data_IF_601840028933
#
_entry.id   IF_601840028933
#
_cell.length_a   1.000
_cell.length_b   1.000
_cell.length_c   1.000
_cell.angle_alpha   90.00
_cell.angle_beta   90.00
_cell.angle_gamma   90.00
#
_symmetry.space_group_name_H-M   'P 1'
#
loop_
_entity.id
_entity.type
_entity.pdbx_description
1 polymer ?
#
# COMPACT_ATOMS: atom_id res chain seq x y z
N UNK A 1 17.64 5.41 -20.37
CA UNK A 1 17.83 6.55 -19.99
C UNK A 1 16.56 6.69 -18.52
N UNK A 2 16.79 6.38 -17.41
CA UNK A 2 15.83 5.93 -16.60
C UNK A 2 15.66 7.50 -15.83
N UNK A 3 14.40 8.21 -16.52
CA UNK A 3 13.79 9.18 -16.18
C UNK A 3 13.65 9.38 -14.67
N UNK A 4 13.96 10.37 -14.24
CA UNK A 4 12.76 9.97 -12.80
C UNK A 4 11.66 10.01 -12.43
N UNK A 5 10.72 10.37 -13.90
CA UNK A 5 9.33 9.97 -13.87
C UNK A 5 9.22 8.04 -14.08
N UNK A 6 10.42 7.16 -14.71
CA UNK A 6 9.65 6.17 -14.61
C UNK A 6 10.40 5.66 -12.83
N UNK A 7 11.09 6.11 -12.27
CA UNK A 7 11.10 5.68 -10.92
C UNK A 7 10.29 6.15 -10.27
N UNK A 8 9.45 7.25 -10.34
CA UNK A 8 8.33 7.29 -9.75
C UNK A 8 7.01 6.83 -9.55
N UNK A 9 6.83 6.16 -11.45
CA UNK A 9 5.81 5.09 -12.04
C UNK A 9 6.50 3.81 -11.22
N UNK A 10 7.64 3.63 -11.27
CA UNK A 10 7.49 2.50 -10.39
C UNK A 10 7.28 2.54 -8.77
N UNK A 11 7.71 3.86 -7.82
CA UNK A 11 7.51 3.53 -7.00
C UNK A 11 6.09 3.47 -6.77
N UNK A 12 5.02 4.71 -7.32
CA UNK A 12 3.57 4.60 -7.21
C UNK A 12 3.08 2.95 -7.46
N UNK A 13 3.55 2.14 -8.67
CA UNK A 13 3.38 0.86 -8.29
C UNK A 13 3.13 0.20 -7.14
N UNK A 14 4.93 0.26 -6.38
CA UNK A 14 4.86 -0.53 -5.46
C UNK A 14 4.00 -0.46 -4.70
N UNK A 15 3.78 1.04 -4.16
CA UNK A 15 2.80 1.25 -2.97
C UNK A 15 1.44 0.90 -3.24
N UNK A 16 1.16 1.10 -5.04
CA UNK A 16 -0.27 0.37 -4.84
C UNK A 16 -0.23 -1.30 -4.39
N UNK A 17 0.80 -1.61 -5.32
CA UNK A 17 0.83 -3.40 -4.56
C UNK A 17 0.60 -4.01 -3.06
N UNK A 18 1.33 -2.96 -2.44
CA UNK A 18 1.56 -2.58 -0.97
C UNK A 18 0.64 -2.62 -0.50
N UNK A 19 -0.27 -1.68 -0.56
CA UNK A 19 -2.03 -1.27 -0.61
C UNK A 19 -2.60 -2.48 -0.39
N UNK A 20 -2.50 -3.46 -1.78
CA UNK A 20 -3.36 -4.42 -2.07
C UNK A 20 -2.68 -5.34 -1.22
N UNK A 21 -2.04 -5.57 -0.93
CA UNK A 21 -1.20 -6.85 -0.08
C UNK A 21 -1.68 -6.76 1.45
N UNK A 22 -1.67 -5.63 1.54
CA UNK A 22 -2.10 -5.39 3.06
C UNK A 22 -3.56 -5.34 3.56
N UNK A 23 -4.47 -4.48 2.53
CA UNK A 23 -5.79 -4.78 2.78
C UNK A 23 -6.52 -6.63 2.26
N UNK A 24 -5.66 -7.50 1.27
CA UNK A 24 -5.67 -8.64 1.50
C UNK A 24 -5.46 -9.68 2.61
N UNK A 25 -4.27 -9.03 3.25
CA UNK A 25 -4.15 -9.59 4.69
C UNK A 25 -4.79 -9.18 6.09
N UNK A 26 -5.15 -7.79 6.02
CA UNK A 26 -6.42 -7.39 6.96
C UNK A 26 -8.25 -8.37 6.76
N UNK A 27 -8.13 -8.63 5.35
CA UNK A 27 -9.23 -9.38 5.11
C UNK A 27 -9.23 -11.06 5.59
N UNK A 28 -8.19 -11.08 5.78
CA UNK A 28 -7.67 -12.62 6.40
C UNK A 28 -7.32 -12.98 7.60
N UNK A 29 -7.05 -11.99 8.64
CA UNK A 29 -6.93 -11.85 9.84
C UNK A 29 -7.53 -12.05 10.73
N UNK A 30 -7.65 -13.08 11.29
CA UNK A 30 -8.93 -13.42 12.70
C UNK A 30 -9.43 -12.43 13.70
N UNK A 31 -7.97 -11.53 13.48
CA UNK A 31 -7.84 -10.96 15.33
C UNK A 31 -8.32 -9.04 14.77
N UNK A 32 -9.43 -8.38 15.56
CA UNK A 32 -10.16 -7.31 14.92
C UNK A 32 -8.94 -6.34 14.89
N UNK A 33 -7.89 -6.58 16.22
CA UNK A 33 -7.10 -5.65 16.59
C UNK A 33 -6.00 -5.53 15.18
N UNK A 34 -5.24 -6.38 14.61
CA UNK A 34 -4.64 -7.02 13.50
C UNK A 34 -5.35 -6.16 12.12
N UNK A 35 -6.27 -6.69 11.62
CA UNK A 35 -7.26 -6.25 11.00
C UNK A 35 -7.36 -4.65 10.98
N UNK A 36 -7.44 -4.08 11.79
CA UNK A 36 -7.21 -2.70 11.86
C UNK A 36 -5.96 -2.03 11.34
N UNK A 37 -5.25 -2.70 12.58
CA UNK A 37 -3.65 -2.18 11.66
C UNK A 37 -3.35 -2.28 10.52
N UNK A 38 -4.03 -3.65 9.92
CA UNK A 38 -3.05 -3.80 8.40
C UNK A 38 -3.94 -2.46 7.45
N UNK A 39 -5.15 -2.50 7.86
CA UNK A 39 -5.76 -1.64 7.02
C UNK A 39 -5.13 0.25 6.97
N UNK A 40 -5.02 -0.03 8.63
CA UNK A 40 -4.33 1.56 8.56
C UNK A 40 -3.25 1.81 7.59
N UNK A 41 -2.23 0.35 7.33
CA UNK A 41 -0.91 0.13 7.12
C UNK A 41 -1.40 0.51 5.30
N UNK A 42 -2.02 0.04 4.82
CA UNK A 42 -3.37 0.27 3.86
C UNK A 42 -3.46 1.42 3.05
N UNK A 43 -3.94 2.40 4.15
CA UNK A 43 -4.71 3.57 4.05
C UNK A 43 -3.40 4.66 4.30
N UNK A 44 -2.02 4.21 4.31
CA UNK A 44 -0.99 5.29 4.96
C UNK A 44 -0.76 4.73 3.47
N UNK A 45 -0.10 4.27 2.64
CA UNK A 45 0.37 3.65 1.19
C UNK A 45 -0.66 4.48 0.17
N UNK A 46 -1.58 4.84 0.24
CA UNK A 46 -2.77 5.29 -0.54
C UNK A 46 -2.39 6.38 -0.45
N UNK A 47 -2.29 7.12 0.72
CA UNK A 47 -2.23 8.75 1.16
C UNK A 47 -0.74 9.17 0.08
N UNK A 48 0.46 8.44 0.32
CA UNK A 48 1.72 8.66 -0.40
C UNK A 48 1.43 8.64 -1.92
N UNK A 49 0.62 7.77 -3.03
CA UNK A 49 0.38 7.93 -4.55
C UNK A 49 -0.65 8.78 -4.51
N UNK A 50 -1.18 9.90 -3.71
CA UNK A 50 -2.05 11.31 -4.44
C UNK A 50 -1.54 12.40 -3.68
N UNK A 51 -0.06 12.45 -3.56
CA UNK A 51 1.02 13.54 -2.76
C UNK A 51 1.87 13.66 -3.80
#
# INVERSE_FOLDING_TARGET
>A
MNTVDEILDYAIDQEQQAADFYASFAARAEKAGMKKMLLEFAQATKKVCLQ
#
